data_IF_379114986693
#
_entry.id   IF_379114986693
#
_cell.length_a   1.000
_cell.length_b   1.000
_cell.length_c   1.000
_cell.angle_alpha   90.00
_cell.angle_beta   90.00
_cell.angle_gamma   90.00
#
_symmetry.space_group_name_H-M   'P 1'
#
loop_
_entity.id
_entity.type
_entity.pdbx_description
1 polymer ?
#
# COMPACT_ATOMS: atom_id res chain seq x y z
N UNK A 1 21.10 9.14 15.55
CA UNK A 1 19.83 8.91 14.99
C UNK A 1 19.58 7.79 14.05
N UNK A 2 18.55 7.13 14.81
CA UNK A 2 18.68 5.78 14.11
C UNK A 2 17.37 6.51 12.79
N UNK A 3 17.72 6.08 11.63
CA UNK A 3 16.82 5.95 10.76
C UNK A 3 16.01 4.56 10.98
N UNK A 4 15.29 4.93 11.80
CA UNK A 4 14.18 3.10 11.88
C UNK A 4 13.28 3.55 11.39
N UNK A 5 13.35 2.88 10.20
CA UNK A 5 11.77 2.71 9.47
C UNK A 5 10.41 3.20 9.93
N UNK A 6 9.87 4.23 9.26
CA UNK A 6 9.15 5.00 8.99
C UNK A 6 7.66 4.24 9.32
N UNK A 7 6.73 4.98 10.31
CA UNK A 7 5.29 4.34 11.02
C UNK A 7 4.44 3.79 10.05
N UNK A 8 4.92 2.58 8.73
CA UNK A 8 4.22 1.79 8.23
C UNK A 8 3.45 1.25 9.13
N UNK A 9 4.05 0.29 10.22
CA UNK A 9 4.02 -1.19 10.43
C UNK A 9 2.24 -0.30 11.66
N UNK A 10 2.57 0.63 12.32
CA UNK A 10 1.30 0.89 13.43
C UNK A 10 -0.04 0.97 12.41
N UNK A 11 -0.10 1.16 11.15
CA UNK A 11 -0.76 1.32 9.98
C UNK A 11 -1.27 0.20 9.57
N UNK A 12 -0.36 -0.82 9.40
CA UNK A 12 -0.84 -2.04 9.08
C UNK A 12 -0.99 -2.97 10.27
N UNK A 13 -0.93 -2.89 11.31
CA UNK A 13 -1.22 -3.39 12.36
C UNK A 13 -2.86 -3.08 12.83
N UNK A 14 -3.26 -1.63 12.19
CA UNK A 14 -4.67 -1.32 12.42
C UNK A 14 -5.48 -2.21 11.84
N UNK A 15 -4.90 -1.58 10.61
CA UNK A 15 -5.53 -2.34 9.60
C UNK A 15 -5.73 -3.90 9.64
N UNK A 16 -4.57 -4.35 10.01
CA UNK A 16 -5.08 -6.56 9.93
C UNK A 16 -5.55 -6.74 11.45
N UNK A 17 -6.32 -5.84 12.16
CA UNK A 17 -6.68 -5.68 13.40
C UNK A 17 -8.20 -5.92 13.22
N UNK A 18 -8.97 -5.40 12.05
CA UNK A 18 -9.78 -4.85 11.54
C UNK A 18 -10.71 -6.24 11.17
N UNK A 19 -11.37 -6.38 11.93
CA UNK A 19 -12.67 -7.17 11.83
C UNK A 19 -12.81 -7.88 10.54
N UNK A 20 -13.19 -6.49 9.17
CA UNK A 20 -13.04 -7.01 7.78
C UNK A 20 -11.92 -6.77 7.11
N UNK A 21 -10.80 -6.72 7.65
CA UNK A 21 -9.09 -6.84 6.27
C UNK A 21 -9.00 -8.11 6.12
N UNK A 22 -8.75 -8.64 4.81
CA UNK A 22 -8.43 -9.95 4.66
C UNK A 22 -7.09 -9.99 5.16
N UNK A 23 -6.54 -10.90 5.01
CA UNK A 23 -5.26 -11.39 5.79
C UNK A 23 -4.45 -11.25 4.61
N UNK A 24 -4.78 -11.81 3.28
CA UNK A 24 -4.39 -11.87 2.01
C UNK A 24 -4.19 -10.38 1.74
N UNK A 25 -4.46 -9.20 2.14
CA UNK A 25 -4.42 -7.59 1.86
C UNK A 25 -3.00 -7.18 3.06
N UNK A 26 -3.27 -7.93 4.01
CA UNK A 26 -1.38 -7.11 5.38
C UNK A 26 -0.54 -7.03 4.22
N UNK A 27 -0.18 -7.56 3.26
CA UNK A 27 1.60 -7.70 2.05
C UNK A 27 1.01 -6.44 1.27
N UNK A 28 -0.55 -5.86 0.66
CA UNK A 28 -0.72 -4.95 -0.30
C UNK A 28 -0.99 -3.56 0.36
N UNK A 29 -1.35 -4.02 2.02
CA UNK A 29 -1.09 -2.50 2.85
C UNK A 29 0.23 -2.23 3.07
N UNK A 30 1.51 -3.35 3.86
CA UNK A 30 2.29 -2.98 3.80
C UNK A 30 2.88 -2.15 2.45
N UNK A 31 3.09 -3.13 1.17
CA UNK A 31 3.44 -2.19 0.01
C UNK A 31 2.79 -0.88 -0.13
N UNK A 32 1.85 -0.78 -0.38
CA UNK A 32 1.05 0.29 -0.67
C UNK A 32 1.51 1.90 0.38
N UNK A 33 1.20 1.25 1.83
CA UNK A 33 1.75 2.38 3.02
C UNK A 33 3.36 2.92 2.54
N UNK A 34 4.01 1.84 2.54
CA UNK A 34 5.68 2.24 2.13
C UNK A 34 6.01 3.27 0.82
N UNK A 35 5.07 2.77 0.06
CA UNK A 35 5.11 3.80 -1.51
C UNK A 35 4.78 4.62 -1.31
N UNK A 36 3.68 5.24 -0.72
CA UNK A 36 2.89 6.91 -0.28
C UNK A 36 3.83 7.22 0.58
N UNK A 37 4.26 6.81 1.86
CA UNK A 37 5.22 6.94 2.38
C UNK A 37 6.60 7.59 2.09
N UNK A 38 7.63 7.07 0.55
CA UNK A 38 8.26 7.02 -0.35
C UNK A 38 7.61 8.63 -1.08
N UNK A 39 6.96 9.29 -0.81
CA UNK A 39 6.88 10.29 -1.97
C UNK A 39 5.88 9.58 -3.08
N UNK A 40 5.53 8.23 -3.73
CA UNK A 40 5.21 7.83 -5.12
C UNK A 40 3.62 8.03 -5.11
N UNK A 41 2.93 8.94 -6.08
CA UNK A 41 1.62 9.12 -6.33
C UNK A 41 1.00 8.64 -7.33
N UNK A 42 2.22 7.62 -8.38
CA UNK A 42 1.64 7.34 -9.61
C UNK A 42 2.51 5.50 -9.52
N UNK A 43 1.60 4.78 -9.32
CA UNK A 43 1.72 3.57 -9.29
C UNK A 43 1.23 2.47 -10.57
N UNK A 44 2.47 1.79 -11.12
CA UNK A 44 2.13 1.02 -11.98
C UNK A 44 2.29 -0.45 -11.42
N UNK A 45 1.33 -1.40 -11.56
CA UNK A 45 0.79 -2.95 -11.30
C UNK A 45 -0.13 -3.56 -12.17
N UNK A 46 -0.22 -4.93 -12.35
CA UNK A 46 -0.73 -5.58 -12.79
C UNK A 46 -1.91 -6.13 -12.11
N UNK A 47 -2.02 -5.80 -10.53
CA UNK A 47 -3.02 -6.12 -9.33
C UNK A 47 -3.91 -4.60 -9.49
N UNK A 48 -4.14 -3.69 -10.19
CA UNK A 48 -4.09 -2.72 -10.26
C UNK A 48 -5.73 -2.55 -9.27
N UNK A 49 -6.73 -3.57 -8.97
CA UNK A 49 -7.97 -3.65 -8.05
C UNK A 49 -7.54 -3.64 -6.71
N UNK A 50 -6.60 -4.37 -6.28
CA UNK A 50 -5.46 -4.70 -5.11
C UNK A 50 -5.47 -2.94 -4.40
N UNK A 51 -4.63 -2.46 -4.75
CA UNK A 51 -4.38 -0.93 -4.81
C UNK A 51 -5.04 0.15 -5.42
N UNK A 52 -6.38 -0.04 -5.72
CA UNK A 52 -7.26 0.97 -5.98
C UNK A 52 -7.65 2.00 -4.54
N UNK A 53 -8.05 2.95 -4.19
CA UNK A 53 -8.31 3.49 -2.66
C UNK A 53 -7.46 3.42 -1.95
N UNK A 54 -6.23 2.77 -2.28
CA UNK A 54 -4.86 3.30 -1.21
C UNK A 54 -4.06 4.83 -1.04
N UNK A 55 -4.96 5.66 -1.88
CA UNK A 55 -4.60 7.37 -2.12
C UNK A 55 -3.67 7.48 -2.92
N UNK A 56 -3.27 7.06 -3.79
CA UNK A 56 -2.41 7.04 -5.04
C UNK A 56 -3.28 8.02 -6.05
N UNK A 57 -2.54 9.12 -6.78
CA UNK A 57 -3.22 9.97 -8.02
C UNK A 57 -3.84 8.85 -8.85
N UNK A 58 -2.77 7.99 -9.53
CA UNK A 58 -2.84 7.11 -10.12
C UNK A 58 -1.98 5.49 -10.25
N UNK A 59 -3.30 4.65 -10.29
CA UNK A 59 -2.73 2.99 -10.89
C UNK A 59 -2.90 2.80 -11.67
N UNK A 60 -2.12 2.26 -12.35
CA UNK A 60 -2.60 1.41 -13.70
C UNK A 60 -1.81 0.07 -14.12
N UNK A 61 -2.24 -0.79 -15.06
CA UNK A 61 -1.84 -2.21 -15.15
C UNK A 61 -0.30 -1.52 -16.59
N UNK A 62 0.90 -1.51 -16.51
CA UNK A 62 1.79 -1.44 -17.72
C UNK A 62 1.46 -2.22 -18.60
N UNK A 63 1.02 -3.01 -18.49
CA UNK A 63 0.88 -3.99 -19.63
C UNK A 63 -0.27 -3.93 -20.54
N UNK A 64 -1.32 -3.07 -20.21
CA UNK A 64 -2.50 -2.60 -21.00
C UNK A 64 -1.95 -1.08 -21.52
N UNK A 65 -0.93 -1.13 -21.82
CA UNK A 65 -0.61 0.26 -22.40
C UNK A 65 0.23 0.49 -23.77
#
# INVERSE_FOLDING_TARGET
>A
MRIENANVMDQVWKLAGARDFARRRVFDARLALTLRQSGVTHFATSNVKDFQGWGFQKVWNPLLA
#
